data_IF_013922279509
#
_entry.id   IF_013922279509
#
_cell.length_a   1.000
_cell.length_b   1.000
_cell.length_c   1.000
_cell.angle_alpha   90.00
_cell.angle_beta   90.00
_cell.angle_gamma   90.00
#
_symmetry.space_group_name_H-M   'P 1'
#
loop_
_entity.id
_entity.type
_entity.pdbx_description
1 polymer ?
#
# COMPACT_ATOMS: atom_id res chain seq x y z
N UNK A 1 12.90 -9.38 20.71
CA UNK A 1 13.43 -7.87 20.93
C UNK A 1 12.13 -7.51 21.37
N UNK A 2 12.39 -6.13 22.31
CA UNK A 2 11.20 -4.63 22.63
C UNK A 2 10.83 -4.60 21.98
N UNK A 3 9.75 -4.47 21.20
CA UNK A 3 9.01 -3.53 20.17
C UNK A 3 7.90 -2.80 21.12
N UNK A 4 7.36 -1.78 20.50
CA UNK A 4 5.87 -1.10 20.90
C UNK A 4 5.32 -0.21 19.64
N UNK A 5 4.49 -0.43 20.12
CA UNK A 5 3.44 0.70 19.40
C UNK A 5 2.29 1.81 19.75
N UNK A 6 2.34 2.47 18.55
CA UNK A 6 0.93 3.74 19.54
C UNK A 6 0.12 3.23 19.79
N UNK A 7 -1.14 3.94 20.61
CA UNK A 7 -2.55 3.33 21.03
C UNK A 7 -3.54 3.24 19.29
N UNK A 8 -3.81 1.60 19.39
CA UNK A 8 -4.08 1.52 18.58
C UNK A 8 -5.99 2.05 18.39
N UNK A 9 -6.12 2.76 19.51
CA UNK A 9 -7.68 2.94 19.24
C UNK A 9 -7.61 4.57 18.50
N UNK A 10 -6.48 5.02 18.28
CA UNK A 10 -6.38 6.40 17.32
C UNK A 10 -6.73 5.90 16.10
N UNK A 11 -6.33 4.76 14.89
CA UNK A 11 -7.29 3.69 13.97
C UNK A 11 -8.38 4.20 13.72
N UNK A 12 -9.23 4.05 14.94
CA UNK A 12 -11.14 4.18 14.38
C UNK A 12 -11.10 6.11 13.97
N UNK A 13 -10.03 6.94 14.38
CA UNK A 13 -10.34 8.25 14.17
C UNK A 13 -9.67 8.71 12.72
N UNK A 14 -8.49 8.17 12.03
CA UNK A 14 -7.97 8.37 10.72
C UNK A 14 -8.13 8.44 9.63
N UNK A 15 -9.12 7.75 9.22
CA UNK A 15 -10.42 7.85 8.40
C UNK A 15 -11.54 8.49 8.60
N UNK A 16 -11.35 9.50 7.69
CA UNK A 16 -13.01 10.65 8.19
C UNK A 16 -14.42 9.66 7.77
N UNK A 17 -14.99 9.87 8.59
CA UNK A 17 -16.55 9.56 8.57
C UNK A 17 -16.95 10.25 7.17
N UNK A 18 -16.98 11.16 6.90
CA UNK A 18 -16.86 11.89 6.07
C UNK A 18 -16.30 11.15 4.38
N UNK A 19 -16.64 10.28 3.53
CA UNK A 19 -16.41 10.28 2.29
C UNK A 19 -15.46 10.64 1.08
N UNK A 20 -15.94 12.48 1.45
CA UNK A 20 -15.19 12.42 0.34
C UNK A 20 -14.20 13.18 1.05
N UNK A 21 -13.97 13.45 2.22
CA UNK A 21 -12.65 13.71 3.31
C UNK A 21 -11.39 12.96 2.73
N UNK A 22 -9.83 13.66 1.93
CA UNK A 22 -9.28 12.73 2.33
C UNK A 22 -8.70 12.61 3.70
N UNK A 23 -7.61 11.69 3.75
CA UNK A 23 -6.64 11.47 4.84
C UNK A 23 -4.97 11.14 4.67
N UNK A 24 -4.67 11.30 5.56
CA UNK A 24 -2.71 10.45 5.63
C UNK A 24 -2.79 9.30 5.79
N UNK A 25 -2.60 8.52 4.45
CA UNK A 25 -2.28 7.24 4.95
C UNK A 25 -0.97 6.93 5.72
N UNK A 26 -0.45 7.89 5.55
CA UNK A 26 1.14 7.68 6.21
C UNK A 26 0.85 7.87 7.82
N UNK A 27 0.14 8.36 8.31
CA UNK A 27 -0.40 8.58 9.73
C UNK A 27 -0.92 7.09 9.90
N UNK A 28 -2.26 6.78 9.40
CA UNK A 28 -2.43 4.96 9.65
C UNK A 28 -1.09 3.96 9.78
N UNK A 29 -0.48 4.41 8.78
CA UNK A 29 0.81 3.39 8.55
C UNK A 29 1.51 3.25 9.99
N UNK A 30 1.73 4.15 10.47
CA UNK A 30 2.49 4.55 11.16
C UNK A 30 2.00 4.34 13.41
N UNK A 31 0.92 4.46 13.01
CA UNK A 31 0.04 4.16 14.11
C UNK A 31 0.01 2.78 14.14
N UNK A 32 -0.41 1.96 13.17
CA UNK A 32 -0.33 0.44 12.65
C UNK A 32 0.73 -0.24 13.04
N UNK A 33 2.06 0.49 12.84
CA UNK A 33 3.33 -0.28 12.65
C UNK A 33 4.20 0.00 14.34
N UNK A 34 5.21 -0.90 14.67
CA UNK A 34 5.92 -0.73 15.94
C UNK A 34 6.52 0.71 15.31
N UNK A 35 6.83 0.78 16.37
CA UNK A 35 7.57 1.92 16.54
C UNK A 35 8.74 2.78 16.13
N UNK A 36 8.80 3.54 14.98
CA UNK A 36 10.44 3.89 14.35
C UNK A 36 10.83 2.86 13.63
N UNK A 37 9.60 1.58 13.24
CA UNK A 37 9.80 0.94 12.08
C UNK A 37 9.92 0.79 10.87
N UNK A 38 8.68 1.81 10.49
CA UNK A 38 8.82 2.46 9.15
C UNK A 38 9.92 2.92 8.05
N UNK A 39 10.04 1.89 7.02
CA UNK A 39 10.64 1.89 6.12
C UNK A 39 9.99 2.82 4.51
N UNK A 40 9.91 3.54 4.24
CA UNK A 40 9.04 3.96 3.08
C UNK A 40 9.83 4.18 1.86
N UNK A 41 9.67 2.63 0.97
CA UNK A 41 10.29 2.78 -0.56
C UNK A 41 10.10 3.87 -1.27
N UNK A 42 10.89 4.42 -2.19
CA UNK A 42 10.35 4.94 -3.91
C UNK A 42 9.34 5.95 -3.13
N UNK A 43 9.18 6.85 -2.50
CA UNK A 43 8.21 7.81 -1.79
C UNK A 43 8.10 8.58 -3.26
N UNK A 44 8.87 9.05 -4.19
CA UNK A 44 8.57 9.94 -5.06
C UNK A 44 8.40 9.57 -6.70
N UNK A 45 8.45 8.20 -6.38
CA UNK A 45 7.68 7.53 -7.56
C UNK A 45 6.85 6.78 -7.67
N UNK A 46 5.49 6.77 -8.48
CA UNK A 46 4.36 6.59 -8.25
C UNK A 46 3.54 7.13 -6.75
N UNK A 47 3.55 8.44 -6.45
CA UNK A 47 3.31 8.85 -5.27
C UNK A 47 1.51 8.07 -4.70
N UNK A 48 1.21 7.86 -5.66
CA UNK A 48 -0.57 7.22 -5.57
C UNK A 48 -0.26 5.37 -4.74
N UNK A 49 0.60 5.06 -4.90
CA UNK A 49 0.80 3.84 -3.66
C UNK A 49 1.91 3.83 -3.22
N UNK A 50 1.93 3.74 -1.93
CA UNK A 50 2.64 3.54 -0.32
C UNK A 50 3.16 2.25 -1.10
N UNK A 51 4.70 1.93 -0.69
CA UNK A 51 5.28 1.38 -0.69
C UNK A 51 6.62 1.15 0.67
N UNK A 52 6.11 0.43 1.11
CA UNK A 52 7.17 0.73 2.65
C UNK A 52 7.43 -0.75 3.26
N UNK A 53 8.67 -0.94 4.14
CA UNK A 53 9.21 -2.15 5.16
C UNK A 53 9.12 -1.74 6.77
N UNK A 54 7.91 -2.65 7.15
CA UNK A 54 7.62 -1.98 8.50
C UNK A 54 7.59 -3.20 9.76
N UNK A 55 7.46 -3.09 11.05
CA UNK A 55 7.34 -4.42 11.34
C UNK A 55 6.13 -3.98 12.26
N UNK A 56 5.22 -5.66 12.74
CA UNK A 56 4.36 -5.67 13.64
C UNK A 56 4.56 -6.77 14.57
N UNK A 57 4.37 -6.29 16.35
CA UNK A 57 4.67 -6.87 17.05
C UNK A 57 5.91 -7.97 16.74
N UNK A 58 7.28 -7.12 16.45
CA UNK A 58 8.72 -7.69 16.57
C UNK A 58 8.61 -7.96 14.85
N UNK A 59 7.56 -8.43 13.85
CA UNK A 59 7.46 -9.68 12.87
C UNK A 59 7.67 -8.25 11.70
N UNK A 60 8.74 -8.77 10.65
CA UNK A 60 9.05 -8.10 9.37
C UNK A 60 7.99 -7.84 8.62
N UNK A 61 7.31 -6.55 8.24
CA UNK A 61 6.26 -7.14 6.61
C UNK A 61 6.86 -6.11 5.99
N UNK A 62 6.25 -6.37 4.30
CA UNK A 62 6.35 -5.53 3.21
C UNK A 62 5.13 -4.53 3.48
N UNK A 63 5.10 -3.76 3.18
CA UNK A 63 3.22 -2.89 3.32
C UNK A 63 3.55 -1.98 1.91
N UNK A 64 1.69 -2.65 1.07
CA UNK A 64 1.22 -1.72 -0.03
C UNK A 64 0.12 -0.88 0.45
N UNK A 65 0.22 0.39 0.26
CA UNK A 65 -0.88 1.25 0.67
C UNK A 65 -1.63 2.37 -0.63
N UNK A 66 -2.84 2.92 -0.43
CA UNK A 66 -3.43 2.98 -1.51
C UNK A 66 -3.48 4.83 -0.69
N UNK A 67 -2.98 5.72 -1.96
CA UNK A 67 -2.70 7.02 -1.44
C UNK A 67 -3.38 8.25 -1.95
N UNK A 68 -4.89 8.07 -0.46
CA UNK A 68 -6.02 9.31 -1.48
C UNK A 68 -5.88 10.57 -1.39
N UNK A 69 -4.86 10.86 -0.99
CA UNK A 69 -4.41 12.52 -1.33
C UNK A 69 -3.90 12.27 -3.25
N UNK A 70 -3.48 11.04 -4.02
CA UNK A 70 -3.49 11.31 -5.01
C UNK A 70 -4.11 10.93 -5.97
N UNK A 71 -4.84 11.18 -7.39
CA UNK A 71 -5.76 10.59 -7.39
C UNK A 71 -6.91 10.18 -6.89
N UNK A 72 -7.20 10.55 -5.80
CA UNK A 72 -8.18 9.48 -5.54
C UNK A 72 -8.04 8.56 -4.77
N UNK A 73 -6.92 7.89 -4.87
CA UNK A 73 -6.24 6.37 -4.65
C UNK A 73 -6.10 5.83 -5.51
N UNK A 74 -6.65 6.13 -6.98
CA UNK A 74 -6.61 5.21 -8.35
C UNK A 74 -5.38 5.16 -8.62
N UNK A 75 -5.15 3.35 -9.02
CA UNK A 75 -4.28 2.39 -9.49
C UNK A 75 -3.38 3.09 -10.60
N UNK A 76 -2.84 3.65 -11.50
CA UNK A 76 -2.11 4.19 -12.74
C UNK A 76 -0.93 3.02 -13.03
N UNK A 77 -0.21 3.51 -14.06
CA UNK A 77 0.37 2.65 -14.70
C UNK A 77 1.60 2.37 -13.56
N UNK A 78 2.21 3.32 -13.03
CA UNK A 78 3.54 3.75 -12.83
C UNK A 78 3.07 3.14 -11.18
N UNK A 79 2.31 3.16 -10.33
CA UNK A 79 2.10 1.93 -9.27
C UNK A 79 1.52 1.04 -9.39
N UNK A 80 1.10 0.26 -10.62
CA UNK A 80 0.89 -1.18 -10.86
C UNK A 80 2.23 -1.68 -11.40
N UNK A 81 3.39 -1.18 -11.78
CA UNK A 81 4.68 -1.19 -11.94
C UNK A 81 5.42 -1.34 -10.27
N UNK A 82 5.14 -0.32 -9.33
CA UNK A 82 5.62 0.22 -7.95
C UNK A 82 5.29 -1.37 -7.54
N UNK A 83 4.03 -1.72 -7.33
CA UNK A 83 3.36 -2.59 -6.50
C UNK A 83 4.02 -3.86 -7.15
N UNK A 84 3.90 -4.22 -8.52
CA UNK A 84 4.43 -5.50 -8.44
C UNK A 84 5.87 -5.97 -8.31
N UNK A 85 6.32 -4.54 -8.47
CA UNK A 85 8.71 -4.90 -8.37
C UNK A 85 8.47 -5.36 -6.88
N UNK A 86 7.80 -4.79 -5.85
CA UNK A 86 7.61 -4.16 -4.57
C UNK A 86 7.00 -5.66 -3.97
N UNK A 87 5.81 -6.62 -4.68
CA UNK A 87 5.48 -7.72 -4.26
C UNK A 87 6.81 -8.84 -4.29
N UNK A 88 7.34 -8.75 -5.63
CA UNK A 88 8.41 -9.97 -5.79
C UNK A 88 9.29 -9.81 -5.07
N UNK A 89 9.91 -8.77 -4.67
CA UNK A 89 10.88 -8.00 -3.31
C UNK A 89 10.49 -7.97 -2.01
N UNK A 90 8.82 -8.83 -1.72
CA UNK A 90 8.79 -8.77 -0.02
C UNK A 90 8.74 -10.76 -0.73
N UNK A 91 8.42 -11.41 -1.90
CA UNK A 91 7.93 -12.83 -2.15
C UNK A 91 9.94 -13.14 -2.21
N UNK A 92 10.90 -12.73 -3.09
CA UNK A 92 12.01 -12.87 -2.81
C UNK A 92 12.74 -12.87 -1.53
N UNK A 93 12.24 -12.41 -0.55
CA UNK A 93 12.91 -12.62 0.92
C UNK A 93 12.09 -13.23 1.67
N UNK A 94 11.04 -13.85 1.48
CA UNK A 94 10.19 -14.33 2.79
C UNK A 94 9.30 -13.26 3.78
N UNK A 95 9.37 -12.10 2.90
CA UNK A 95 8.77 -11.10 4.19
C UNK A 95 7.07 -11.40 3.45
N UNK A 96 6.19 -11.72 4.41
CA UNK A 96 4.78 -11.27 4.33
C UNK A 96 4.40 -9.91 3.85
N UNK A 97 3.06 -9.91 3.45
CA UNK A 97 2.70 -8.66 2.88
C UNK A 97 1.51 -8.20 3.09
N UNK A 98 1.38 -6.80 3.55
CA UNK A 98 0.15 -6.31 4.27
C UNK A 98 -0.67 -5.40 3.31
N UNK A 99 -1.70 -5.43 2.81
CA UNK A 99 -2.06 -4.64 1.94
C UNK A 99 -2.98 -3.33 2.67
N UNK A 100 -3.32 -2.38 2.74
CA UNK A 100 -4.22 -1.34 3.09
C UNK A 100 -5.11 -0.80 2.28
N UNK A 101 -6.62 -1.10 1.98
CA UNK A 101 -6.39 -1.17 0.36
C UNK A 101 -8.02 0.55 0.56
N UNK A 102 -7.62 1.43 0.19
CA UNK A 102 -8.65 2.60 -0.16
C UNK A 102 -8.96 3.15 -1.74
N UNK A 103 -8.66 2.13 -2.92
CA UNK A 103 -8.28 3.04 -3.90
C UNK A 103 -10.40 2.28 -4.75
N UNK A 104 -10.35 3.25 -5.22
CA UNK A 104 -11.97 3.76 -6.77
C UNK A 104 -11.63 2.44 -7.29
N UNK A 105 -10.20 1.84 -7.92
CA UNK A 105 -10.01 0.73 -8.57
C UNK A 105 -8.65 1.52 -9.29
N UNK A 106 -8.85 1.09 -11.08
CA UNK A 106 -7.50 1.37 -11.97
C UNK A 106 -8.07 2.46 -12.43
N UNK A 107 -7.01 3.71 -12.59
CA UNK A 107 -7.06 4.87 -13.52
C UNK A 107 -7.56 4.64 -14.84
N UNK A 108 -8.59 5.17 -14.96
CA UNK A 108 -9.01 5.10 -16.67
C UNK A 108 -9.01 5.95 -17.80
N UNK A 109 -8.99 6.53 -18.81
CA UNK A 109 -9.52 7.39 -19.48
C UNK A 109 -8.19 7.07 -20.62
N UNK A 110 -8.18 8.24 -21.84
CA UNK A 110 -7.31 8.27 -22.58
C UNK A 110 -6.08 8.43 -22.43
N UNK A 111 -5.61 9.26 -21.70
CA UNK A 111 -4.74 9.32 -21.48
C UNK A 111 -3.40 8.46 -20.37
N UNK A 112 -4.52 7.56 -19.61
CA UNK A 112 -3.73 6.40 -18.86
C UNK A 112 -3.65 5.40 -19.51
N UNK A 113 -4.66 5.36 -21.11
CA UNK A 113 -3.95 4.49 -21.63
C UNK A 113 -3.29 4.32 -22.56
N UNK A 114 -2.64 5.58 -22.89
CA UNK A 114 -1.67 5.57 -23.99
C UNK A 114 -0.49 5.53 -22.98
N UNK A 115 -0.28 5.28 -21.66
CA UNK A 115 0.62 4.95 -21.07
C UNK A 115 0.73 3.36 -20.63
N UNK A 116 -0.32 2.62 -21.55
CA UNK A 116 -0.08 0.89 -21.57
C UNK A 116 -0.60 0.83 -19.85
N UNK A 117 -1.41 1.13 -19.57
CA UNK A 117 -1.92 1.02 -17.97
C UNK A 117 -2.52 -0.64 -18.31
N UNK A 118 -3.17 -1.01 -18.90
CA UNK A 118 -3.36 -2.20 -18.81
C UNK A 118 -2.59 -3.19 -18.67
N UNK A 119 -1.48 -3.32 -19.77
CA UNK A 119 -0.24 -4.02 -19.29
C UNK A 119 0.31 -3.53 -18.01
N UNK A 120 0.69 -2.82 -17.17
CA UNK A 120 1.22 -2.09 -16.42
C UNK A 120 0.55 -2.69 -14.81
N UNK A 121 -0.53 -2.78 -15.23
CA UNK A 121 -1.85 -3.11 -13.57
C UNK A 121 -1.95 -4.31 -14.28
N UNK A 122 -1.54 -5.22 -15.04
CA UNK A 122 -1.47 -6.55 -15.23
C UNK A 122 -0.65 -7.17 -14.80
N UNK A 123 0.67 -6.64 -14.28
CA UNK A 123 2.09 -6.96 -13.76
C UNK A 123 1.29 -7.39 -12.34
N UNK A 124 0.21 -6.54 -11.50
CA UNK A 124 -0.01 -6.92 -10.36
C UNK A 124 -0.64 -8.35 -10.02
N UNK A 125 -1.36 -8.60 -10.97
CA UNK A 125 -2.03 -9.64 -10.73
C UNK A 125 -1.23 -11.12 -11.20
N UNK A 126 -0.15 -10.89 -11.90
CA UNK A 126 0.35 -11.98 -12.58
C UNK A 126 1.90 -11.83 -11.63
N UNK A 127 1.82 -10.62 -10.79
CA UNK A 127 2.93 -11.11 -10.00
C UNK A 127 2.82 -11.87 -8.30
N UNK A 128 1.01 -11.43 -7.88
CA UNK A 128 0.44 -11.57 -6.96
C UNK A 128 0.16 -13.19 -6.99
N UNK A 129 -0.39 -13.70 -8.01
CA UNK A 129 -0.66 -14.81 -8.45
C UNK A 129 0.11 -16.06 -7.81
N UNK A 130 1.64 -15.58 -7.88
CA UNK A 130 3.03 -16.53 -8.27
C UNK A 130 3.42 -16.51 -6.79
N UNK A 131 2.46 -15.52 -5.40
CA UNK A 131 3.55 -14.67 -4.17
C UNK A 131 3.39 -16.60 -3.71
N UNK A 132 3.88 -16.86 -2.63
CA UNK A 132 4.53 -17.90 -1.76
C UNK A 132 4.02 -17.10 -0.64
N UNK A 133 4.34 -15.89 -0.18
CA UNK A 133 4.80 -15.62 1.00
C UNK A 133 3.15 -15.10 1.89
N UNK A 134 2.57 -14.90 2.96
CA UNK A 134 1.42 -14.69 3.24
C UNK A 134 1.02 -13.24 2.87
N UNK A 135 -0.27 -13.11 2.57
CA UNK A 135 -0.40 -11.88 1.84
C UNK A 135 -2.21 -11.38 2.79
N UNK A 136 -1.79 -9.97 3.51
CA UNK A 136 -3.04 -9.74 4.23
C UNK A 136 -3.36 -8.76 3.34
N UNK A 137 -5.00 -8.73 3.19
CA UNK A 137 -5.65 -7.12 3.07
C UNK A 137 -6.46 -6.76 4.03
N UNK A 138 -6.16 -5.70 4.24
CA UNK A 138 -7.48 -4.38 5.17
C UNK A 138 -7.88 -3.54 4.80
N UNK A 139 -8.99 -3.53 4.06
CA UNK A 139 -10.12 -2.41 3.18
C UNK A 139 -10.21 -1.44 4.33
N UNK A 140 -9.66 -0.57 4.16
CA UNK A 140 -9.96 0.77 4.85
C UNK A 140 -11.38 1.99 4.62
N UNK A 141 -11.46 1.71 3.35
CA UNK A 141 -12.55 2.52 3.52
C UNK A 141 -13.41 2.15 1.80
N UNK A 142 -12.68 2.62 0.79
CA UNK A 142 -13.30 2.10 -0.19
C UNK A 142 -13.20 0.50 -1.51
#
# INVERSE_FOLDING_TARGET
>A
PDWSCADQRELRHLVPENRLRAYDIRQAIEVLADRGSVLELRRQFAPGLVTALLRIEGRAFGLIANNPGHLGGAIDAAAGDKAARFMQLCDAFDIPIVSLCDTPGFMVGPEAEKQATVRHVSRMFVSAASLTVPFFTVVLRK
#
